data_IF_094626489111
#
_entry.id   IF_094626489111
#
_cell.length_a   1.000
_cell.length_b   1.000
_cell.length_c   1.000
_cell.angle_alpha   90.00
_cell.angle_beta   90.00
_cell.angle_gamma   90.00
#
_symmetry.space_group_name_H-M   'P 1'
#
loop_
_entity.id
_entity.type
_entity.pdbx_description
1 polymer ?
#
# COMPACT_ATOMS: atom_id res chain seq x y z
N UNK A 1 3.65 -18.83 3.17
CA UNK A 1 4.03 -19.03 2.18
C UNK A 1 5.10 -19.57 1.95
N UNK A 2 6.70 -19.04 1.99
CA UNK A 2 7.50 -19.93 1.82
C UNK A 2 7.47 -21.14 2.35
N UNK A 3 7.55 -21.48 3.74
CA UNK A 3 7.34 -23.16 3.98
C UNK A 3 6.68 -23.95 2.97
N UNK A 4 5.22 -23.66 2.96
CA UNK A 4 3.91 -24.11 2.12
C UNK A 4 4.77 -25.06 0.74
N UNK A 5 5.69 -23.69 -0.52
CA UNK A 5 6.22 -24.08 -1.14
C UNK A 5 7.59 -25.10 -0.72
N UNK A 6 8.16 -25.16 0.04
CA UNK A 6 9.42 -25.83 0.57
C UNK A 6 8.16 -27.14 0.76
N UNK A 7 7.06 -27.44 1.90
CA UNK A 7 6.58 -28.51 1.77
C UNK A 7 6.19 -29.34 0.82
N UNK A 8 5.51 -28.68 -0.65
CA UNK A 8 5.08 -28.96 -1.98
C UNK A 8 6.17 -29.53 -2.60
N UNK A 9 7.14 -28.81 -2.65
CA UNK A 9 8.46 -29.43 -3.46
C UNK A 9 9.28 -30.50 -2.88
N UNK A 10 9.17 -30.73 -1.67
CA UNK A 10 10.54 -31.45 -0.91
C UNK A 10 10.52 -33.14 -1.63
N UNK A 11 9.54 -33.22 -1.88
CA UNK A 11 9.52 -34.67 -1.80
C UNK A 11 9.67 -35.21 -3.08
N UNK A 12 9.69 -34.37 -4.42
CA UNK A 12 9.67 -34.33 -5.41
C UNK A 12 10.93 -34.77 -6.19
N UNK A 13 12.09 -34.46 -5.87
CA UNK A 13 13.30 -34.85 -6.33
C UNK A 13 14.15 -34.58 -5.50
N UNK A 14 15.84 -34.48 -5.61
CA UNK A 14 16.64 -34.05 -4.72
C UNK A 14 17.14 -32.73 -5.45
N UNK A 15 16.34 -31.63 -4.83
CA UNK A 15 17.08 -30.31 -5.53
C UNK A 15 18.53 -29.97 -5.62
N UNK A 16 19.05 -30.55 -6.56
CA UNK A 16 20.32 -30.59 -6.74
C UNK A 16 20.42 -28.88 -7.36
N UNK A 17 21.97 -28.70 -6.45
CA UNK A 17 22.70 -27.62 -6.94
C UNK A 17 22.90 -27.20 -8.70
N UNK A 18 22.88 -28.56 -9.20
CA UNK A 18 22.79 -28.41 -10.94
C UNK A 18 21.62 -28.26 -11.43
N UNK A 19 20.43 -28.10 -10.86
CA UNK A 19 19.48 -28.02 -11.13
C UNK A 19 18.90 -26.15 -11.26
N UNK A 20 19.59 -25.59 -10.29
CA UNK A 20 19.50 -24.15 -10.03
C UNK A 20 20.56 -23.62 -11.01
N UNK A 21 21.94 -24.36 -11.05
CA UNK A 21 22.91 -23.92 -12.03
C UNK A 21 22.17 -23.95 -13.72
N UNK A 22 21.60 -24.88 -14.06
CA UNK A 22 21.05 -25.02 -15.37
C UNK A 22 19.57 -23.92 -15.62
N UNK A 23 19.35 -23.96 -14.64
CA UNK A 23 18.26 -22.83 -14.73
C UNK A 23 18.95 -21.45 -15.08
N UNK A 24 19.37 -21.05 -14.49
CA UNK A 24 20.44 -19.50 -14.92
C UNK A 24 21.64 -20.02 -16.30
N UNK A 25 21.35 -20.80 -16.97
CA UNK A 25 22.05 -20.67 -18.01
C UNK A 25 20.53 -20.28 -18.89
N UNK A 26 19.19 -20.19 -18.85
CA UNK A 26 18.30 -19.80 -19.32
C UNK A 26 18.45 -18.36 -19.27
N UNK A 27 18.07 -17.55 -20.26
CA UNK A 27 18.38 -15.94 -20.19
C UNK A 27 16.80 -15.28 -19.39
N UNK A 28 15.75 -16.07 -19.89
CA UNK A 28 14.20 -15.60 -19.55
C UNK A 28 13.99 -16.28 -18.22
N UNK A 29 14.97 -17.16 -17.45
CA UNK A 29 14.88 -16.85 -16.03
C UNK A 29 15.48 -16.26 -15.68
N UNK A 30 16.71 -15.44 -16.16
CA UNK A 30 17.41 -14.34 -15.34
C UNK A 30 16.38 -13.22 -14.92
N UNK A 31 15.69 -12.97 -16.37
CA UNK A 31 15.19 -11.81 -16.28
C UNK A 31 13.58 -11.97 -15.31
N UNK A 32 12.83 -13.19 -15.28
CA UNK A 32 12.40 -13.55 -14.12
C UNK A 32 12.84 -13.76 -12.58
N UNK A 33 13.84 -14.09 -12.56
CA UNK A 33 14.80 -14.01 -11.19
C UNK A 33 15.20 -12.59 -10.75
N UNK A 34 15.27 -11.56 -12.08
CA UNK A 34 15.42 -10.63 -11.57
C UNK A 34 14.52 -9.27 -11.07
N UNK A 35 13.41 -9.60 -12.15
CA UNK A 35 11.78 -8.92 -11.29
C UNK A 35 11.50 -9.43 -10.68
N UNK A 36 11.56 -10.88 -10.02
CA UNK A 36 10.46 -11.42 -8.97
C UNK A 36 11.14 -11.47 -7.60
N UNK A 37 12.51 -11.71 -7.89
CA UNK A 37 13.34 -12.04 -6.76
C UNK A 37 14.43 -10.34 -6.34
N UNK A 38 15.10 -10.11 -6.98
CA UNK A 38 15.60 -8.89 -7.64
C UNK A 38 15.19 -7.35 -6.77
N UNK A 39 14.31 -7.61 -7.48
CA UNK A 39 13.39 -5.72 -8.20
C UNK A 39 12.44 -5.92 -6.83
N UNK A 40 11.90 -6.76 -6.11
CA UNK A 40 11.18 -6.72 -4.71
C UNK A 40 12.15 -6.28 -3.40
N UNK A 41 13.18 -6.55 -3.41
CA UNK A 41 14.46 -6.16 -2.37
C UNK A 41 14.47 -5.06 -2.46
N UNK A 42 14.56 -4.16 -3.35
CA UNK A 42 14.69 -2.67 -3.76
C UNK A 42 13.19 -2.06 -3.10
N UNK A 43 12.03 -2.64 -2.82
CA UNK A 43 11.39 -2.15 -1.98
C UNK A 43 11.42 -1.32 -0.74
N UNK A 44 12.40 -2.32 0.46
CA UNK A 44 12.70 -1.98 1.06
C UNK A 44 13.80 -0.53 1.82
N UNK A 45 14.27 -0.30 0.18
CA UNK A 45 14.70 1.10 -0.09
C UNK A 45 14.21 2.01 -0.54
N UNK A 46 12.75 2.05 -0.80
CA UNK A 46 11.84 2.95 -1.58
C UNK A 46 12.21 3.12 -3.07
N UNK A 47 12.83 1.82 -3.45
CA UNK A 47 13.34 2.59 -4.98
C UNK A 47 12.48 1.10 -5.84
N UNK A 48 11.32 0.37 -5.48
CA UNK A 48 11.02 -0.53 -5.57
C UNK A 48 9.47 -0.41 -5.75
N UNK A 49 8.62 -0.30 -6.77
CA UNK A 49 6.91 -0.39 -5.97
C UNK A 49 6.31 -1.13 -5.47
N UNK A 50 5.47 -0.27 -4.40
CA UNK A 50 4.81 -1.76 -3.06
C UNK A 50 4.07 -2.60 -3.86
N UNK A 51 3.41 -2.70 -5.08
CA UNK A 51 2.27 -3.71 -5.53
C UNK A 51 3.36 -4.92 -5.63
N UNK A 52 4.38 -4.12 -6.92
CA UNK A 52 5.22 -5.14 -7.79
C UNK A 52 5.83 -6.13 -6.99
N UNK A 53 6.08 -5.54 -5.63
CA UNK A 53 7.28 -6.18 -4.56
C UNK A 53 6.33 -7.24 -3.53
N UNK A 54 4.81 -7.32 -4.25
CA UNK A 54 3.85 -8.08 -3.03
C UNK A 54 4.05 -7.37 -1.57
N UNK A 55 4.03 -6.63 -1.37
CA UNK A 55 4.25 -5.42 -0.12
C UNK A 55 2.63 -5.02 0.10
N UNK A 56 1.95 -5.07 -0.43
CA UNK A 56 0.96 -4.47 -0.62
C UNK A 56 -0.05 -4.86 0.57
N UNK A 57 -0.26 -6.18 1.12
CA UNK A 57 -0.43 -6.79 2.37
C UNK A 57 0.25 -6.69 3.55
N UNK A 58 1.68 -6.12 3.34
CA UNK A 58 2.27 -6.33 4.76
C UNK A 58 2.18 -4.90 5.85
N UNK A 59 1.38 -4.06 5.71
CA UNK A 59 0.91 -2.78 6.24
C UNK A 59 1.44 -2.32 6.32
N UNK A 60 3.19 -2.10 6.30
CA UNK A 60 3.87 -1.12 5.92
C UNK A 60 4.04 -0.59 4.30
N UNK A 61 2.70 -0.08 4.40
CA UNK A 61 2.53 0.86 2.72
C UNK A 61 2.38 2.67 3.53
N UNK A 62 2.25 3.03 2.95
CA UNK A 62 2.01 4.60 2.65
C UNK A 62 -0.23 4.78 3.04
N UNK A 63 0.16 5.73 3.61
CA UNK A 63 -1.36 6.09 3.80
C UNK A 63 -1.72 7.65 4.01
N UNK A 64 -2.70 7.65 3.21
CA UNK A 64 -3.54 8.82 3.50
C UNK A 64 -4.68 9.57 4.55
N UNK A 65 -4.55 10.47 5.29
CA UNK A 65 -5.72 10.70 6.15
C UNK A 65 -6.06 11.87 5.06
N UNK A 66 -7.36 12.13 5.55
CA UNK A 66 -7.97 13.86 5.28
C UNK A 66 -9.11 13.69 6.40
N UNK A 67 -8.60 15.09 6.99
CA UNK A 67 -9.47 15.75 8.39
C UNK A 67 -10.70 16.82 7.53
N UNK A 68 -11.10 16.43 7.88
CA UNK A 68 -12.52 17.62 7.43
C UNK A 68 -12.77 18.06 9.01
N UNK A 69 -13.91 18.87 8.36
CA UNK A 69 -14.53 19.91 9.64
C UNK A 69 -16.11 19.85 9.49
N UNK A 70 -17.11 19.54 10.24
CA UNK A 70 -18.20 19.16 10.94
C UNK A 70 -18.99 19.60 9.47
N UNK A 71 -18.76 20.69 9.08
CA UNK A 71 -19.75 21.63 7.74
C UNK A 71 -19.18 20.60 6.81
N UNK A 72 -17.78 20.94 6.59
CA UNK A 72 -17.69 19.40 4.69
C UNK A 72 -18.10 18.04 5.29
N UNK A 73 -18.27 18.27 6.42
CA UNK A 73 -18.46 15.99 6.59
C UNK A 73 -20.05 15.94 6.47
N UNK A 74 -21.10 17.36 6.62
CA UNK A 74 -22.33 17.08 6.20
C UNK A 74 -22.58 17.05 4.52
N UNK A 75 -21.74 18.05 4.12
CA UNK A 75 -21.43 18.30 2.50
C UNK A 75 -21.02 16.84 1.54
N UNK A 76 -20.75 16.04 2.28
CA UNK A 76 -19.88 14.77 1.53
C UNK A 76 -21.26 13.88 1.21
N UNK A 77 -20.64 13.21 0.46
CA UNK A 77 -21.74 12.09 -0.34
C UNK A 77 -21.69 11.32 0.80
N UNK A 78 -23.22 10.54 0.61
CA UNK A 78 -23.58 9.64 1.98
C UNK A 78 -22.82 8.35 1.85
N UNK A 79 -21.97 8.16 1.16
CA UNK A 79 -21.29 6.74 1.15
C UNK A 79 -19.97 7.21 1.68
N UNK A 80 -19.68 8.67 1.57
CA UNK A 80 -18.00 8.96 2.74
C UNK A 80 -18.22 8.96 4.26
N UNK A 81 -19.69 9.64 4.39
CA UNK A 81 -19.61 10.14 5.59
C UNK A 81 -19.38 8.89 7.12
N UNK A 82 -20.00 7.85 6.50
CA UNK A 82 -19.11 6.51 7.84
C UNK A 82 -18.21 6.76 7.81
N UNK A 83 -17.37 7.24 6.65
CA UNK A 83 -15.71 6.61 6.86
C UNK A 83 -15.09 7.96 7.77
N UNK A 84 -15.78 9.18 8.18
CA UNK A 84 -15.51 10.28 8.82
C UNK A 84 -15.63 10.34 10.14
N UNK A 85 -14.71 9.64 10.58
CA UNK A 85 -14.43 9.17 11.95
C UNK A 85 -13.85 10.17 12.64
N UNK A 86 -14.26 10.95 13.79
CA UNK A 86 -13.93 11.91 14.77
C UNK A 86 -14.80 12.29 16.06
N UNK A 87 -13.36 12.77 16.91
CA UNK A 87 -13.95 13.88 17.84
C UNK A 87 -13.79 15.16 18.25
N UNK A 88 -14.78 16.16 18.34
CA UNK A 88 -14.45 17.28 18.87
C UNK A 88 -13.84 18.58 17.49
N UNK A 89 -15.00 18.45 16.78
CA UNK A 89 -14.78 19.36 15.58
C UNK A 89 -13.87 19.10 14.56
N UNK A 90 -13.09 17.72 14.55
CA UNK A 90 -12.04 17.44 13.51
C UNK A 90 -12.56 15.70 12.83
N UNK A 91 -13.04 15.65 11.63
CA UNK A 91 -13.87 13.91 11.77
C UNK A 91 -12.34 13.37 10.28
N UNK A 92 -11.80 12.44 10.60
CA UNK A 92 -10.59 11.76 9.86
C UNK A 92 -10.81 10.40 8.97
N UNK A 93 -10.75 11.00 7.88
CA UNK A 93 -11.26 9.91 6.91
C UNK A 93 -9.72 9.17 6.40
N UNK A 94 -9.67 7.89 6.37
CA UNK A 94 -8.87 7.17 6.51
C UNK A 94 -8.89 6.89 4.62
N UNK A 95 -8.09 6.90 4.08
CA UNK A 95 -8.04 6.94 2.81
C UNK A 95 -8.07 5.35 2.50
N UNK A 96 -7.31 4.57 2.86
CA UNK A 96 -6.80 3.11 3.20
C UNK A 96 -8.17 2.14 3.41
N UNK A 97 -8.43 2.37 4.87
CA UNK A 97 -9.80 2.01 5.42
C UNK A 97 -10.98 2.23 4.29
N UNK A 98 -11.58 3.31 3.97
CA UNK A 98 -12.42 3.41 3.08
C UNK A 98 -12.47 2.69 1.71
N UNK A 99 -11.33 2.89 0.98
CA UNK A 99 -11.23 1.69 -0.29
C UNK A 99 -11.24 0.26 -0.04
N UNK A 100 -10.84 -0.46 1.24
CA UNK A 100 -10.45 -1.49 1.43
C UNK A 100 -12.31 -2.10 1.59
N UNK A 101 -13.02 -1.08 2.32
CA UNK A 101 -14.92 -1.41 2.94
C UNK A 101 -15.36 -0.96 1.86
N UNK A 102 -15.39 -0.33 0.55
CA UNK A 102 -15.80 0.63 -0.44
C UNK A 102 -15.55 -0.46 -1.53
N UNK A 103 -14.40 -0.99 -2.03
CA UNK A 103 -13.78 -1.92 -3.17
C UNK A 103 -13.27 -2.92 -2.32
N UNK A 104 -13.19 -3.57 -1.48
CA UNK A 104 -12.80 -4.72 -0.97
C UNK A 104 -11.31 -5.09 -1.54
N UNK A 105 -10.53 -3.66 -2.02
CA UNK A 105 -9.00 -3.70 -1.92
C UNK A 105 -8.29 -2.75 -1.59
N UNK A 106 -7.03 -2.52 -1.22
CA UNK A 106 -6.55 -1.65 -0.50
C UNK A 106 -6.27 -0.55 -1.58
N UNK A 107 -5.93 0.53 -0.99
CA UNK A 107 -5.90 1.43 -2.16
C UNK A 107 -4.11 1.39 -2.43
N UNK A 108 -3.67 2.01 -4.06
CA UNK A 108 -2.49 2.05 -4.39
C UNK A 108 -1.92 2.69 -3.09
N UNK A 109 -0.98 2.51 -2.59
CA UNK A 109 -0.04 3.40 -1.83
C UNK A 109 0.89 4.36 -2.29
N UNK A 110 0.70 5.00 -3.53
CA UNK A 110 1.63 6.00 -3.88
C UNK A 110 0.57 7.77 -3.65
N UNK A 111 2.14 8.38 -2.93
CA UNK A 111 1.21 9.68 -2.87
C UNK A 111 0.36 10.55 -3.67
N UNK A 112 0.59 10.24 -4.74
CA UNK A 112 0.19 10.91 -5.79
C UNK A 112 -1.40 10.42 -6.27
N UNK A 113 -2.14 8.99 -5.92
CA UNK A 113 -3.01 8.84 -5.43
C UNK A 113 -3.73 8.91 -4.41
N UNK A 114 -3.31 9.38 -3.13
CA UNK A 114 -3.75 9.81 -1.94
C UNK A 114 -4.16 11.19 -2.09
N UNK A 115 -3.51 11.72 -2.55
CA UNK A 115 -3.25 13.50 -3.28
C UNK A 115 -4.50 13.96 -4.55
N UNK A 116 -5.07 12.88 -5.14
CA UNK A 116 -5.58 12.72 -6.16
C UNK A 116 -7.35 12.59 -5.36
N UNK A 117 -7.44 11.83 -4.38
CA UNK A 117 -8.46 11.31 -3.17
C UNK A 117 -8.86 12.09 -3.14
N UNK A 118 -7.92 13.14 -1.96
CA UNK A 118 -8.01 14.26 -1.17
C UNK A 118 -8.93 15.02 -2.46
N UNK A 119 -7.98 15.57 -3.31
CA UNK A 119 -8.52 16.82 -3.78
C UNK A 119 -10.01 16.48 -4.50
N UNK A 120 -10.67 15.42 -4.92
CA UNK A 120 -12.15 14.91 -5.04
C UNK A 120 -13.00 15.24 -3.52
N UNK A 121 -12.21 15.26 -2.98
CA UNK A 121 -13.02 15.42 -1.04
C UNK A 121 -12.92 16.99 -1.22
N UNK A 122 -12.16 17.24 -1.15
CA UNK A 122 -11.49 19.04 -1.69
C UNK A 122 -12.58 19.50 -2.30
N UNK A 123 -13.16 19.32 -3.81
CA UNK A 123 -14.26 19.43 -4.31
C UNK A 123 -15.40 20.12 -3.95
N UNK A 124 -15.95 19.02 -2.45
CA UNK A 124 -17.11 19.60 -1.65
C UNK A 124 -17.18 20.88 -0.48
N UNK A 125 -15.88 20.88 -0.75
CA UNK A 125 -16.01 22.47 0.18
C UNK A 125 -15.91 23.69 -0.37
N UNK A 126 -16.19 24.86 -0.20
CA UNK A 126 -15.61 26.26 -1.06
C UNK A 126 -14.82 27.01 -0.23
N UNK A 127 -14.31 26.26 0.87
CA UNK A 127 -13.19 26.61 2.09
C UNK A 127 -12.05 25.94 1.96
N UNK A 128 -10.96 26.37 1.26
CA UNK A 128 -9.68 25.02 1.43
C UNK A 128 -9.28 24.99 2.84
N UNK A 129 -9.54 25.75 3.81
CA UNK A 129 -8.71 25.72 5.39
C UNK A 129 -9.77 24.42 6.12
N UNK A 130 -10.76 24.29 5.32
CA UNK A 130 -12.13 23.32 6.05
C UNK A 130 -11.46 21.82 5.98
N UNK A 131 -10.69 21.78 5.15
CA UNK A 131 -10.04 20.18 4.65
C UNK A 131 -8.23 20.23 4.78
N UNK A 132 -8.26 19.47 5.51
CA UNK A 132 -6.59 18.99 5.69
C UNK A 132 -6.15 17.29 5.47
N UNK A 133 -5.17 17.59 4.38
CA UNK A 133 -4.59 16.36 3.56
C UNK A 133 -3.08 16.02 4.60
N UNK A 134 -2.93 14.83 4.82
CA UNK A 134 -1.59 14.51 5.86
C UNK A 134 -1.47 13.10 4.47
N UNK A 135 -0.43 12.66 4.14
CA UNK A 135 0.31 11.84 3.97
C UNK A 135 1.19 10.98 5.00
N UNK A 136 1.24 9.73 5.37
CA UNK A 136 2.17 9.16 6.12
C UNK A 136 2.66 8.44 4.85
N UNK A 137 4.28 8.17 5.38
CA UNK A 137 5.26 7.57 4.40
C UNK A 137 5.07 5.82 5.16
N UNK A 138 5.45 4.95 4.37
CA UNK A 138 6.02 3.73 4.67
C UNK A 138 7.33 3.86 5.65
N UNK A 139 6.70 2.85 6.38
CA UNK A 139 8.63 3.41 7.35
C UNK A 139 9.82 2.78 6.89
N UNK A 140 10.58 3.21 6.91
CA UNK A 140 11.95 3.05 6.32
C UNK A 140 12.66 1.66 6.76
N UNK A 141 13.81 0.46 6.81
CA UNK A 141 14.12 -0.27 7.45
C UNK A 141 14.49 0.07 8.38
N UNK A 142 15.30 1.47 8.91
CA UNK A 142 15.82 1.72 9.66
C UNK A 142 14.54 2.78 10.31
N UNK A 143 13.82 3.09 10.53
CA UNK A 143 12.70 3.93 11.08
C UNK A 143 12.41 2.69 12.03
N UNK A 144 12.56 3.38 13.74
CA UNK A 144 11.59 2.58 14.50
C UNK A 144 10.59 3.68 14.42
N UNK A 145 9.63 2.77 14.33
CA UNK A 145 7.79 3.30 14.98
C UNK A 145 8.54 4.45 16.07
N UNK A 146 7.89 5.77 15.91
CA UNK A 146 7.65 6.90 16.81
C UNK A 146 6.46 6.56 17.73
N UNK A 147 6.84 5.92 19.04
CA UNK A 147 6.21 5.51 20.17
C UNK A 147 5.30 6.61 20.60
#
# INVERSE_FOLDING_TARGET
MVAFVFVLFYNEAPFGFSAIRNAFSYHSLKIVILLFVMMPLFNFFNLWDSYLSHNLYSGNTGNGLVYVSDSVEKQLPDYLKPYAIGELNQNQITIKYWCMKELGVPAYPEKRNFVAIAKTIYAYTNDPKQVYFMYIPKLKFNEKDPE
#
